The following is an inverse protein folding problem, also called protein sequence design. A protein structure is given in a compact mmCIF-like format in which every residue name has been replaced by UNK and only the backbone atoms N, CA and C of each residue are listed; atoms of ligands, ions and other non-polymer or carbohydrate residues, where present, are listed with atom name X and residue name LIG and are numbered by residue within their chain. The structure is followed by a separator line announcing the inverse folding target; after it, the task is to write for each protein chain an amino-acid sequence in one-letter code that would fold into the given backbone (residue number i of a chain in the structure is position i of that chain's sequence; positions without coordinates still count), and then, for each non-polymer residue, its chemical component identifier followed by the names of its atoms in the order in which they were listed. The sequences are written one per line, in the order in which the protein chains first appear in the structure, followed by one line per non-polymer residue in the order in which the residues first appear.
data_IF_126132235672
#
_entry.id   IF_126132235672
#
_cell.length_a   1.000
_cell.length_b   1.000
_cell.length_c   1.000
_cell.angle_alpha   90.00
_cell.angle_beta   90.00
_cell.angle_gamma   90.00
#
_symmetry.space_group_name_H-M   'P 1'
#
loop_
_entity.id
_entity.type
_entity.pdbx_description
1 polymer ?
#
# COMPACT_ATOMS: atom_id res chain seq x y z
N UNK A 1 -47.50 -7.53 -25.81
CA UNK A 1 -47.38 -5.95 -25.06
C UNK A 1 -46.78 -5.33 -23.68
N UNK A 2 -46.76 -6.59 -22.82
CA UNK A 2 -46.32 -6.21 -21.21
C UNK A 2 -45.45 -6.36 -20.96
N UNK A 3 -44.01 -7.20 -21.89
CA UNK A 3 -42.80 -7.84 -21.50
C UNK A 3 -41.58 -6.73 -20.69
N UNK A 4 -41.72 -5.44 -20.81
CA UNK A 4 -40.74 -4.62 -20.19
C UNK A 4 -41.44 -4.50 -18.56
N UNK A 5 -42.99 -4.20 -18.59
CA UNK A 5 -43.81 -4.71 -17.13
C UNK A 5 -43.24 -5.57 -16.23
N UNK A 6 -43.15 -6.50 -16.79
CA UNK A 6 -43.01 -8.24 -15.93
C UNK A 6 -41.52 -8.02 -16.00
N UNK A 7 -40.54 -7.68 -16.13
CA UNK A 7 -39.10 -7.76 -16.33
C UNK A 7 -38.66 -6.47 -15.20
N UNK A 8 -38.62 -6.03 -14.19
CA UNK A 8 -38.00 -5.34 -13.21
C UNK A 8 -36.55 -4.88 -13.24
N UNK A 9 -35.71 -6.40 -13.62
CA UNK A 9 -34.59 -6.18 -13.75
C UNK A 9 -33.74 -5.81 -15.03
N UNK A 10 -34.44 -5.29 -15.96
CA UNK A 10 -34.22 -4.85 -16.67
C UNK A 10 -33.49 -3.14 -16.99
N UNK A 11 -34.53 -2.93 -14.99
CA UNK A 11 -33.74 -1.60 -14.74
C UNK A 11 -32.68 -1.82 -13.90
N UNK A 12 -32.30 -3.36 -13.45
CA UNK A 12 -30.71 -2.96 -12.60
C UNK A 12 -29.78 -2.69 -13.29
N UNK A 13 -29.35 -1.38 -13.43
CA UNK A 13 -28.55 -0.84 -14.05
C UNK A 13 -27.39 -1.27 -13.58
N UNK A 14 -25.75 -2.09 -13.71
CA UNK A 14 -24.74 -1.95 -13.29
C UNK A 14 -23.61 -0.73 -13.51
N UNK A 15 -23.74 -0.04 -12.40
CA UNK A 15 -23.02 1.42 -12.80
C UNK A 15 -21.10 1.44 -13.47
N UNK A 16 -21.16 2.17 -14.16
CA UNK A 16 -19.61 1.81 -14.96
C UNK A 16 -18.77 2.50 -14.15
N UNK A 17 -17.91 1.78 -14.39
CA UNK A 17 -16.45 2.58 -13.30
C UNK A 17 -15.88 3.32 -14.68
N UNK A 18 -16.21 4.66 -13.86
CA UNK A 18 -15.24 6.18 -14.52
C UNK A 18 -14.12 6.28 -13.70
N UNK A 19 -12.73 5.44 -14.09
CA UNK A 19 -11.14 5.81 -13.74
C UNK A 19 -10.91 7.12 -14.30
N UNK A 20 -10.44 6.78 -15.55
CA UNK A 20 -9.90 7.70 -16.69
C UNK A 20 -10.72 9.24 -16.17
N UNK A 21 -11.90 9.37 -15.79
CA UNK A 21 -12.39 10.64 -15.92
C UNK A 21 -11.75 11.26 -14.17
N UNK A 22 -12.18 10.38 -13.35
CA UNK A 22 -11.87 10.55 -12.07
C UNK A 22 -10.06 10.73 -11.85
N UNK A 23 -9.15 10.12 -12.60
CA UNK A 23 -7.66 10.86 -12.49
C UNK A 23 -7.30 11.68 -13.17
N UNK A 24 -7.91 11.96 -14.41
CA UNK A 24 -7.28 13.64 -15.15
C UNK A 24 -7.94 14.47 -14.43
N UNK A 25 -9.28 14.47 -13.66
CA UNK A 25 -10.07 15.46 -12.99
C UNK A 25 -9.04 16.14 -11.48
N UNK A 26 -8.50 14.59 -10.71
CA UNK A 26 -7.55 14.83 -9.78
C UNK A 26 -6.11 15.15 -10.26
N UNK A 27 -5.92 15.48 -11.38
CA UNK A 27 -4.59 15.95 -12.29
C UNK A 27 -4.55 17.48 -12.39
N UNK A 28 -5.85 17.70 -12.68
CA UNK A 28 -6.42 18.81 -13.53
C UNK A 28 -6.23 19.94 -12.06
N UNK A 29 -6.74 19.30 -11.08
CA UNK A 29 -6.89 20.07 -9.95
C UNK A 29 -5.86 20.44 -9.54
N UNK A 30 -4.88 19.29 -8.74
CA UNK A 30 -3.25 19.48 -8.45
C UNK A 30 -2.74 20.36 -9.60
N UNK A 31 -2.49 20.48 -10.56
CA UNK A 31 -1.93 21.58 -12.02
C UNK A 31 -1.87 22.56 -11.45
N UNK A 32 -3.50 23.32 -11.44
CA UNK A 32 -3.86 24.28 -11.12
C UNK A 32 -4.15 24.95 -9.95
N UNK A 33 -4.51 23.90 -8.79
CA UNK A 33 -5.17 24.42 -7.74
C UNK A 33 -4.04 24.01 -6.26
N UNK A 34 -2.69 23.25 -7.05
CA UNK A 34 -1.86 23.06 -6.10
C UNK A 34 -2.20 21.65 -5.86
N UNK A 35 -1.13 21.59 -4.60
CA UNK A 35 -1.43 20.36 -3.64
C UNK A 35 -1.38 20.81 -2.24
N UNK A 36 -2.42 21.02 -1.23
CA UNK A 36 -2.86 21.70 0.47
C UNK A 36 -1.17 21.32 0.96
N UNK A 37 -0.97 20.26 0.71
CA UNK A 37 -0.22 19.53 1.75
C UNK A 37 1.46 20.01 1.56
N UNK A 38 1.75 20.06 -0.34
CA UNK A 38 2.84 20.78 -0.73
C UNK A 38 2.88 22.54 -0.94
N UNK A 39 3.51 23.06 0.25
CA UNK A 39 3.66 24.94 0.33
C UNK A 39 4.57 25.11 -0.84
N UNK A 40 5.45 24.39 -1.18
CA UNK A 40 6.38 24.80 -2.38
C UNK A 40 6.66 23.80 -3.55
N UNK A 41 5.73 23.90 -4.85
CA UNK A 41 6.14 23.35 -5.89
C UNK A 41 7.65 23.96 -6.52
N UNK A 42 8.52 23.15 -7.07
CA UNK A 42 10.16 23.31 -8.01
C UNK A 42 10.04 22.71 -9.25
N UNK A 43 8.89 23.27 -10.43
CA UNK A 43 8.79 22.23 -11.35
C UNK A 43 10.32 22.57 -12.22
N UNK A 44 11.60 22.64 -11.25
CA UNK A 44 12.76 22.12 -12.14
C UNK A 44 13.42 20.82 -11.25
N UNK A 45 12.75 20.66 -10.40
CA UNK A 45 13.60 19.11 -9.33
C UNK A 45 13.14 17.88 -10.56
N UNK A 46 14.38 17.21 -10.25
CA UNK A 46 14.33 15.99 -11.36
C UNK A 46 14.32 15.27 -10.27
N UNK A 47 13.36 14.24 -10.19
CA UNK A 47 13.32 13.33 -9.40
C UNK A 47 14.26 11.82 -9.55
N UNK A 48 15.40 11.31 -8.41
CA UNK A 48 15.94 10.62 -8.74
C UNK A 48 15.00 9.26 -8.57
N UNK A 49 15.50 8.41 -9.81
CA UNK A 49 14.61 7.18 -10.01
C UNK A 49 14.98 6.00 -8.77
N UNK A 50 14.28 5.30 -7.64
CA UNK A 50 15.11 4.37 -6.33
C UNK A 50 15.80 3.27 -7.48
N UNK A 51 16.89 3.05 -6.83
CA UNK A 51 17.45 1.62 -6.84
C UNK A 51 16.84 0.50 -6.28
N UNK A 52 15.79 -0.06 -6.86
CA UNK A 52 15.47 -1.42 -6.61
C UNK A 52 15.72 -2.47 -6.45
N UNK A 53 16.08 -3.80 -5.09
CA UNK A 53 16.54 -4.70 -5.12
C UNK A 53 15.97 -5.41 -5.86
N UNK A 54 16.80 -6.47 -6.72
CA UNK A 54 16.01 -7.75 -7.40
C UNK A 54 15.61 -8.70 -6.90
N UNK A 55 14.53 -9.41 -6.53
CA UNK A 55 14.43 -10.67 -6.10
C UNK A 55 13.61 -11.21 -7.24
N UNK A 56 13.49 -12.29 -6.64
CA UNK A 56 12.81 -13.20 -7.55
C UNK A 56 10.86 -13.47 -7.31
N UNK A 57 10.29 -12.88 -7.74
CA UNK A 57 8.73 -12.75 -7.48
C UNK A 57 8.40 -13.91 -7.60
N UNK A 58 8.36 -15.28 -8.29
CA UNK A 58 7.72 -16.39 -8.34
C UNK A 58 8.47 -17.80 -7.62
N UNK A 59 9.42 -17.10 -6.93
CA UNK A 59 10.33 -17.89 -5.45
C UNK A 59 9.34 -18.20 -4.43
N UNK A 60 9.84 -19.17 -3.58
CA UNK A 60 9.20 -19.51 -2.89
C UNK A 60 9.70 -18.70 -1.79
N UNK A 61 8.93 -17.91 -0.58
CA UNK A 61 9.53 -17.41 0.43
C UNK A 61 10.31 -18.30 1.27
N UNK A 62 11.52 -17.73 2.39
CA UNK A 62 12.42 -18.41 3.32
C UNK A 62 11.11 -18.41 4.78
N UNK A 63 10.73 -19.50 4.76
CA UNK A 63 10.30 -19.88 6.51
C UNK A 63 10.37 -18.78 7.63
N UNK A 64 10.02 -17.75 7.86
CA UNK A 64 9.96 -17.12 8.82
C UNK A 64 9.81 -17.01 10.43
N UNK A 65 9.40 -15.70 11.32
CA UNK A 65 9.16 -16.15 12.45
C UNK A 65 7.44 -16.08 12.34
N UNK A 66 7.07 -15.70 11.03
CA UNK A 66 5.42 -15.70 10.80
C UNK A 66 5.33 -16.75 10.97
N UNK A 67 5.74 -17.83 10.03
CA UNK A 67 5.58 -19.32 10.38
C UNK A 67 5.56 -20.08 11.34
N UNK A 68 6.83 -19.71 11.82
CA UNK A 68 6.88 -20.52 13.52
C UNK A 68 5.90 -19.95 13.91
N UNK A 69 5.79 -19.02 14.26
CA UNK A 69 4.37 -18.18 15.30
C UNK A 69 2.87 -19.09 15.37
N UNK A 70 2.77 -19.11 13.96
CA UNK A 70 1.40 -20.13 13.45
C UNK A 70 1.66 -21.19 14.00
N UNK A 71 2.82 -21.56 13.39
CA UNK A 71 2.47 -23.43 13.68
C UNK A 71 2.43 -23.18 15.65
N UNK A 72 3.78 -23.04 16.31
CA UNK A 72 3.63 -22.76 17.70
C UNK A 72 2.53 -22.32 18.84
N UNK A 73 1.86 -20.99 17.97
CA UNK A 73 0.90 -20.22 18.38
C UNK A 73 2.26 -19.24 19.24
N UNK A 74 1.07 -17.85 20.52
CA UNK A 74 1.62 -17.34 21.04
C UNK A 74 2.38 -17.40 22.37
N UNK A 75 1.74 -18.58 22.66
CA UNK A 75 2.67 -18.72 24.01
C UNK A 75 3.92 -19.48 24.15
N UNK A 76 4.30 -20.44 22.97
CA UNK A 76 5.05 -21.10 22.69
C UNK A 76 6.08 -20.51 21.99
N UNK A 77 6.07 -19.35 21.53
CA UNK A 77 6.36 -18.76 20.16
C UNK A 77 7.32 -17.88 21.19
N UNK A 78 7.01 -17.14 22.51
CA UNK A 78 7.17 -16.17 23.47
C UNK A 78 8.41 -17.42 24.35
N UNK A 79 7.95 -18.47 24.65
CA UNK A 79 8.76 -19.38 25.32
C UNK A 79 10.37 -19.43 24.33
N UNK A 80 9.81 -19.65 22.92
CA UNK A 80 11.11 -19.89 22.21
C UNK A 80 12.04 -18.34 22.09
N UNK A 81 11.22 -17.46 21.79
CA UNK A 81 12.07 -16.19 21.92
C UNK A 81 12.36 -16.12 23.13
N UNK A 82 12.08 -16.02 24.08
CA UNK A 82 13.26 -16.07 25.48
C UNK A 82 14.38 -17.31 25.46
N UNK A 83 14.29 -18.09 25.10
CA UNK A 83 15.61 -19.56 24.79
C UNK A 83 16.33 -18.79 23.80
N UNK A 84 16.17 -17.84 23.20
CA UNK A 84 16.86 -17.26 21.76
C UNK A 84 17.84 -16.60 21.96
N UNK A 85 19.30 -17.08 21.74
CA UNK A 85 20.52 -15.84 22.30
C UNK A 85 20.76 -15.19 21.14
N UNK A 86 20.43 -14.92 20.25
CA UNK A 86 20.43 -13.87 19.07
C UNK A 86 19.46 -12.71 19.80
N UNK A 87 20.37 -11.49 19.08
CA UNK A 87 19.40 -9.96 19.17
C UNK A 87 18.79 -9.86 18.01
N UNK A 88 17.59 -10.21 18.47
CA UNK A 88 16.29 -9.90 17.24
C UNK A 88 15.93 -8.37 16.64
N UNK A 89 15.65 -7.89 15.95
CA UNK A 89 15.38 -6.45 15.27
C UNK A 89 13.50 -6.57 15.17
N UNK A 90 13.32 -5.46 15.44
CA UNK A 90 11.86 -5.18 14.57
C UNK A 90 12.18 -3.88 13.71
N UNK A 91 12.13 -3.95 12.45
CA UNK A 91 12.50 -2.77 11.29
C UNK A 91 10.59 -1.91 11.71
N UNK A 92 11.35 -0.77 11.50
CA UNK A 92 10.33 0.36 11.87
C UNK A 92 10.06 1.26 10.62
N UNK A 93 10.64 1.21 9.87
CA UNK A 93 10.71 1.76 8.55
C UNK A 93 9.70 2.47 7.82
N UNK A 94 8.57 0.80 7.87
CA UNK A 94 7.15 1.14 7.35
C UNK A 94 6.24 1.84 8.18
N UNK A 95 7.21 2.13 9.22
CA UNK A 95 5.47 2.43 10.50
C UNK A 95 6.29 3.91 11.09
N UNK A 96 6.87 3.66 12.01
CA UNK A 96 7.70 4.63 13.25
C UNK A 96 8.60 5.06 12.25
N UNK A 97 9.12 4.89 11.35
CA UNK A 97 10.39 5.94 10.84
C UNK A 97 9.43 7.14 10.44
N UNK A 98 8.64 6.87 9.48
CA UNK A 98 8.26 7.74 8.35
C UNK A 98 6.76 8.66 9.44
N UNK A 99 6.58 8.38 10.60
CA UNK A 99 5.69 9.23 11.52
C UNK A 99 6.51 10.07 11.98
N UNK A 100 8.02 9.64 12.35
CA UNK A 100 8.91 10.87 13.28
C UNK A 100 9.57 11.53 12.31
N UNK A 101 10.03 11.39 10.86
CA UNK A 101 9.96 12.07 10.01
C UNK A 101 9.16 12.81 9.17
N UNK A 102 8.65 12.01 8.43
CA UNK A 102 7.72 12.92 7.01
C UNK A 102 6.15 12.37 7.47
N UNK A 103 5.67 12.99 8.88
CA UNK A 103 4.38 13.14 9.54
C UNK A 103 3.40 12.12 9.04
N UNK A 104 3.35 10.82 8.78
CA UNK A 104 3.55 9.27 8.56
C UNK A 104 2.69 9.53 6.98
N UNK A 105 3.67 10.43 6.18
CA UNK A 105 3.10 10.60 4.85
C UNK A 105 3.85 9.48 3.85
N UNK A 106 4.31 8.34 4.00
CA UNK A 106 4.92 7.84 3.44
C UNK A 106 3.50 6.59 2.40
N UNK A 107 4.05 6.63 1.13
CA UNK A 107 2.24 6.40 0.81
C UNK A 107 3.11 4.24 0.38
N UNK A 108 1.61 4.13 0.58
CA UNK A 108 1.39 2.27 -0.58
C UNK A 108 2.27 2.35 -1.76
N UNK A 109 2.45 3.68 -2.34
CA UNK A 109 2.72 3.13 -3.96
C UNK A 109 4.09 2.67 -3.68
N UNK A 110 4.78 3.60 -2.45
CA UNK A 110 6.61 3.57 -2.64
C UNK A 110 6.91 2.76 -1.73
N UNK A 111 6.22 1.85 -0.84
CA UNK A 111 6.41 0.63 0.40
C UNK A 111 6.54 -0.85 -0.52
N UNK A 112 5.35 -0.79 -1.36
CA UNK A 112 5.40 -2.14 -2.21
C UNK A 112 6.16 -2.12 -3.59
N UNK A 113 7.10 -1.43 -4.00
CA UNK A 113 8.09 -1.02 -4.49
C UNK A 113 9.49 -2.03 -3.74
N UNK A 114 9.62 -2.00 -2.74
CA UNK A 114 10.61 -2.32 -1.91
C UNK A 114 10.58 -3.89 -1.40
#
# INVERSE_FOLDING_TARGET
VNFIKQNPDLFVFKAPRNRATKLVTNLGDVIVNGNPDVKKSDPTKTFVKPVVPKFNPNGSYPEGTKDLLTTLGPDKFAQWLKAEKKIHFTDTTMRDAHQSLLATRMRTYDMLKV
#
